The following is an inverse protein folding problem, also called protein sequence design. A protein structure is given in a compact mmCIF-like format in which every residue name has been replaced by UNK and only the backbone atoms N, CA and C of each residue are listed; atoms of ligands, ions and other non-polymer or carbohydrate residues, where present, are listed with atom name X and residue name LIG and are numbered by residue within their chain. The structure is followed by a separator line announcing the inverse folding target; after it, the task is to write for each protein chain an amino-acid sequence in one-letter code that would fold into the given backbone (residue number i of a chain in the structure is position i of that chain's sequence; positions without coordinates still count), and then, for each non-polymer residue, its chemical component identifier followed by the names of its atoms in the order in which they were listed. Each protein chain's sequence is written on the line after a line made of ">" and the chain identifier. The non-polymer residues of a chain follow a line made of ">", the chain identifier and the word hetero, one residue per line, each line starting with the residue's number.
data_IF_494470612579
#
_entry.id   IF_494470612579
#
_cell.length_a   1.000
_cell.length_b   1.000
_cell.length_c   1.000
_cell.angle_alpha   90.00
_cell.angle_beta   90.00
_cell.angle_gamma   90.00
#
_symmetry.space_group_name_H-M   'P 1'
#
loop_
_entity.id
_entity.type
_entity.pdbx_description
1 polymer ?
#
# COMPACT_ATOMS: atom_id res chain seq x y z
N UNK A 1 -4.78 0.18 -0.59
CA UNK A 1 -3.55 -0.99 -0.62
C UNK A 1 -2.20 -0.57 0.04
N UNK A 2 -1.66 -1.80 0.82
CA UNK A 2 0.00 -2.15 0.53
C UNK A 2 0.64 -2.35 -0.54
N UNK A 3 1.74 -1.83 -0.65
CA UNK A 3 2.98 -2.24 -1.03
C UNK A 3 2.66 -3.36 -1.57
N UNK A 4 3.25 -3.78 -3.02
CA UNK A 4 3.22 -5.18 -3.61
C UNK A 4 2.04 -5.84 -4.15
N UNK A 5 1.00 -5.44 -3.66
CA UNK A 5 -0.76 -5.94 -3.96
C UNK A 5 -1.01 -4.67 -4.80
N UNK A 6 -2.40 -4.62 -5.48
CA UNK A 6 -3.25 -4.12 -5.86
C UNK A 6 -4.76 -3.56 -5.52
N UNK A 7 -5.67 -3.23 -5.71
CA UNK A 7 -7.38 -2.81 -5.31
C UNK A 7 -7.73 -4.83 -5.21
N UNK A 8 -7.34 -5.27 -5.87
CA UNK A 8 -7.95 -7.05 -5.68
C UNK A 8 -8.11 -7.11 -4.53
N UNK A 9 -7.11 -6.52 -3.78
CA UNK A 9 -6.70 -7.51 -2.28
C UNK A 9 -8.26 -6.96 -1.03
N UNK A 10 -8.58 -6.00 -1.39
CA UNK A 10 -9.73 -5.76 -1.09
C UNK A 10 -11.68 -6.31 -1.42
N UNK A 11 -11.18 -7.02 -2.66
CA UNK A 11 -12.54 -7.58 -3.02
C UNK A 11 -13.17 -8.42 -2.42
N UNK A 12 -13.01 -9.27 -1.68
CA UNK A 12 -13.69 -9.97 -0.22
C UNK A 12 -14.61 -9.28 0.59
N UNK A 13 -13.67 -8.20 1.45
CA UNK A 13 -14.15 -6.94 2.02
C UNK A 13 -15.25 -6.12 1.30
N UNK A 14 -14.97 -5.41 0.42
CA UNK A 14 -15.53 -4.74 -0.89
C UNK A 14 -16.73 -5.55 -0.73
N UNK A 15 -16.92 -6.99 -1.37
CA UNK A 15 -18.43 -7.46 -1.70
C UNK A 15 -19.45 -6.87 -0.27
N UNK A 16 -19.12 -7.47 0.87
CA UNK A 16 -19.69 -7.44 1.86
C UNK A 16 -20.42 -5.65 2.45
N UNK A 17 -19.21 -5.02 2.03
CA UNK A 17 -19.77 -3.31 2.08
C UNK A 17 -20.69 -3.07 1.24
N UNK A 18 -20.70 -3.19 0.46
CA UNK A 18 -21.24 -2.79 -0.70
C UNK A 18 -22.62 -2.36 -0.56
N UNK A 19 -23.31 -3.45 0.20
CA UNK A 19 -24.72 -2.86 0.82
C UNK A 19 -24.80 -2.21 1.84
N UNK A 20 -24.18 -1.77 2.26
CA UNK A 20 -23.98 -0.54 3.00
C UNK A 20 -23.69 1.20 2.61
N UNK A 21 -22.59 0.80 1.69
CA UNK A 21 -21.44 1.90 1.11
C UNK A 21 -21.45 1.61 -0.50
N UNK A 22 -21.21 2.80 -1.17
CA UNK A 22 -20.60 2.78 -2.34
C UNK A 22 -19.15 2.86 -2.05
N UNK A 23 -18.50 1.55 -2.78
CA UNK A 23 -17.26 0.98 -2.35
C UNK A 23 -16.06 1.61 -3.23
N UNK A 24 -15.21 2.50 -3.57
CA UNK A 24 -14.29 2.48 -4.53
C UNK A 24 -12.81 1.86 -3.78
N UNK A 25 -12.73 1.10 -4.82
CA UNK A 25 -11.32 0.30 -4.78
C UNK A 25 -10.32 0.75 -5.46
N UNK A 26 -9.27 1.16 -4.67
CA UNK A 26 -8.06 2.35 -5.51
C UNK A 26 -7.05 1.16 -5.32
N UNK A 27 -6.42 1.46 -7.08
CA UNK A 27 -4.98 1.17 -7.30
C UNK A 27 -4.26 2.52 -7.14
N UNK A 28 -2.96 1.97 -6.31
CA UNK A 28 -2.23 3.18 -6.24
C UNK A 28 -1.25 3.15 -7.50
N UNK A 29 -1.14 4.69 -7.50
CA UNK A 29 -0.20 4.78 -8.94
C UNK A 29 1.00 4.05 -9.15
N UNK A 30 1.04 3.34 -10.33
CA UNK A 30 1.99 2.48 -10.48
C UNK A 30 2.05 1.03 -9.94
N UNK A 31 0.82 0.88 -9.64
CA UNK A 31 0.66 -0.25 -8.80
C UNK A 31 -0.96 -0.98 -9.65
N UNK A 32 -1.21 -2.34 -9.70
CA UNK A 32 -2.50 -2.56 -10.55
C UNK A 32 -2.74 -2.26 -11.64
N UNK A 33 -3.78 -1.50 -12.16
CA UNK A 33 -4.09 -1.06 -13.25
C UNK A 33 -3.43 0.64 -13.26
N UNK A 34 -3.63 1.08 -12.58
CA UNK A 34 -3.08 2.65 -12.15
C UNK A 34 -1.71 3.24 -13.01
N UNK A 35 -1.82 3.59 -13.81
CA UNK A 35 -0.54 4.63 -14.32
C UNK A 35 0.91 5.22 -13.28
N UNK A 36 1.94 5.07 -13.36
CA UNK A 36 2.56 5.59 -12.75
C UNK A 36 2.56 7.12 -12.43
N UNK A 37 3.55 8.13 -11.71
CA UNK A 37 2.97 9.22 -11.39
C UNK A 37 4.64 9.79 -11.11
N UNK A 38 5.28 10.79 -11.21
CA UNK A 38 6.38 11.41 -11.22
C UNK A 38 6.38 12.74 -10.99
N UNK A 39 7.24 13.33 -10.21
CA UNK A 39 7.97 12.73 -8.81
C UNK A 39 6.58 11.52 -7.84
N UNK A 40 7.75 10.42 -7.18
CA UNK A 40 6.51 9.60 -6.42
C UNK A 40 6.77 10.07 -5.47
N UNK A 41 5.56 11.06 -4.44
CA UNK A 41 5.62 11.06 -3.23
C UNK A 41 4.18 11.32 -2.55
N UNK A 42 4.07 11.30 -1.55
CA UNK A 42 2.60 11.27 -0.71
C UNK A 42 2.14 12.20 -1.15
N UNK A 43 2.52 13.28 -1.76
CA UNK A 43 1.90 14.61 -2.15
C UNK A 43 0.95 13.77 -3.28
N UNK A 44 1.49 13.72 -4.10
CA UNK A 44 1.31 13.39 -5.55
C UNK A 44 0.27 12.33 -5.60
N UNK A 45 0.71 11.09 -4.75
CA UNK A 45 -0.27 10.03 -4.28
C UNK A 45 -1.72 11.08 -4.08
N UNK A 46 -1.90 11.50 -2.84
CA UNK A 46 -2.62 12.41 -2.29
C UNK A 46 -3.56 12.93 -3.30
N UNK A 47 -2.96 13.81 -4.49
CA UNK A 47 -4.09 14.38 -5.50
C UNK A 47 -4.09 14.04 -6.25
N UNK A 48 -3.19 12.36 -6.67
CA UNK A 48 -4.18 11.44 -7.75
C UNK A 48 -5.16 10.87 -7.34
N UNK A 49 -5.61 10.38 -5.70
CA UNK A 49 -6.70 9.97 -5.06
C UNK A 49 -7.89 11.09 -5.40
N UNK A 50 -7.08 12.08 -4.83
CA UNK A 50 -8.50 13.30 -4.89
C UNK A 50 -9.50 13.35 -5.85
N UNK A 51 -8.30 13.72 -6.97
CA UNK A 51 -9.05 13.68 -8.30
C UNK A 51 -10.07 12.62 -9.01
N UNK A 52 -9.62 11.44 -8.50
CA UNK A 52 -10.22 10.05 -9.15
C UNK A 52 -11.28 9.83 -8.21
N UNK A 53 -11.64 10.30 -6.96
CA UNK A 53 -12.86 9.75 -6.43
C UNK A 53 -13.68 10.81 -6.61
N UNK A 54 -14.98 11.19 -7.10
CA UNK A 54 -15.61 11.90 -7.30
C UNK A 54 -16.81 11.69 -6.26
N UNK A 55 -16.15 12.16 -4.94
CA UNK A 55 -17.16 12.37 -3.94
C UNK A 55 -16.30 13.52 -2.85
N UNK A 56 -17.34 14.73 -2.39
CA UNK A 56 -16.74 15.73 -1.36
C UNK A 56 -15.86 15.27 -0.63
N UNK A 57 -16.64 14.27 0.36
CA UNK A 57 -16.13 13.55 1.74
C UNK A 57 -16.14 12.08 1.53
N UNK A 58 -15.31 11.31 2.03
CA UNK A 58 -15.63 9.85 2.06
C UNK A 58 -14.76 9.06 3.58
N UNK A 59 -14.99 8.18 3.79
CA UNK A 59 -14.24 7.35 4.97
C UNK A 59 -13.20 6.37 3.80
N UNK A 60 -11.79 6.81 4.98
CA UNK A 60 -11.44 6.08 3.90
C UNK A 60 -10.50 5.06 5.08
N UNK A 61 -10.52 3.92 4.06
CA UNK A 61 -9.67 2.70 4.96
C UNK A 61 -8.41 2.10 4.01
N UNK A 62 -6.86 2.30 4.83
CA UNK A 62 -6.39 2.10 4.01
C UNK A 62 -4.95 1.21 5.18
N UNK A 63 -4.03 0.18 4.26
CA UNK A 63 -3.38 -0.57 4.90
C UNK A 63 -2.14 -1.02 4.65
N UNK A 64 -0.87 -0.46 5.69
CA UNK A 64 0.18 -0.59 5.49
C UNK A 64 0.77 0.78 4.67
N UNK A 65 1.27 0.89 3.47
CA UNK A 65 1.32 2.35 2.73
C UNK A 65 0.06 3.24 2.40
N UNK A 66 -1.10 2.17 2.28
CA UNK A 66 -2.54 2.66 1.84
C UNK A 66 -2.88 3.49 3.04
N UNK A 67 -2.37 2.95 4.54
CA UNK A 67 -3.00 3.75 5.63
C UNK A 67 -1.90 5.47 6.04
N UNK A 68 -0.41 5.08 5.69
CA UNK A 68 0.12 6.55 5.65
C UNK A 68 -0.16 7.62 4.51
N UNK A 69 -0.84 7.12 3.47
CA UNK A 69 -1.62 8.10 2.45
C UNK A 69 -2.99 8.55 3.09
N UNK A 70 -3.62 7.43 3.82
CA UNK A 70 -4.78 8.25 4.16
C UNK A 70 -4.59 8.85 5.68
N UNK A 71 -3.45 9.30 6.13
CA UNK A 71 -3.02 9.71 6.94
C UNK A 71 -2.91 11.04 6.37
N UNK A 72 -1.71 10.87 5.52
CA UNK A 72 -1.67 12.13 4.65
C UNK A 72 -2.78 12.85 4.21
N UNK A 73 -3.62 12.42 3.79
CA UNK A 73 -4.95 12.70 3.10
C UNK A 73 -5.77 13.56 4.46
N UNK A 74 -6.38 13.18 5.27
CA UNK A 74 -6.66 13.39 6.88
C UNK A 74 -5.84 14.85 7.37
N UNK A 75 -4.38 14.73 7.08
CA UNK A 75 -4.00 16.21 7.65
C UNK A 75 -4.02 16.78 6.78
N UNK A 76 -3.89 17.03 5.43
CA UNK A 76 -3.87 17.84 4.25
C UNK A 76 -4.98 18.30 3.57
N UNK A 77 -6.01 17.52 3.78
CA UNK A 77 -7.32 17.62 2.95
C UNK A 77 -8.19 16.91 3.96
N UNK A 78 -8.39 17.39 5.59
CA UNK A 78 -9.37 17.14 6.49
C UNK A 78 -10.67 17.61 5.77
N UNK A 79 -11.37 18.18 5.25
CA UNK A 79 -12.46 18.11 4.45
C UNK A 79 -13.06 16.96 4.09
N UNK A 80 -12.03 16.39 2.89
CA UNK A 80 -12.25 15.31 2.01
C UNK A 80 -12.79 13.86 2.82
N UNK A 81 -12.25 13.84 4.56
CA UNK A 81 -11.80 12.18 5.52
C UNK A 81 -12.98 12.89 6.11
N UNK A 82 -13.73 11.77 5.80
CA UNK A 82 -15.12 11.55 7.45
C UNK A 82 -14.40 11.31 8.62
N UNK A 83 -13.94 9.50 8.41
CA UNK A 83 -13.10 8.20 9.23
C UNK A 83 -12.04 7.99 8.47
N UNK A 84 -10.75 7.72 9.17
CA UNK A 84 -9.95 7.01 8.97
C UNK A 84 -9.74 5.78 9.50
N UNK A 85 -9.80 4.53 8.49
CA UNK A 85 -9.57 3.05 9.03
C UNK A 85 -7.84 3.05 8.67
N UNK A 86 -7.24 1.87 9.50
CA UNK A 86 -5.81 2.12 9.48
C UNK A 86 -5.28 0.45 10.00
N UNK A 87 -5.00 -0.26 8.88
CA UNK A 87 -4.54 -1.86 9.07
C UNK A 87 -2.82 -1.92 8.75
N UNK A 88 -2.87 -2.32 10.18
CA UNK A 88 -1.13 -2.64 10.11
C UNK A 88 -0.45 -1.59 9.41
N UNK A 89 -0.61 -0.43 9.96
CA UNK A 89 -0.08 0.91 9.47
C UNK A 89 0.84 1.24 10.38
N UNK A 90 1.42 2.28 10.34
CA UNK A 90 2.52 3.49 10.99
C UNK A 90 2.90 4.62 10.20
N UNK A 91 2.77 5.62 11.30
CA UNK A 91 3.24 7.42 10.75
C UNK A 91 4.56 6.73 10.36
N UNK A 92 5.36 6.33 10.80
CA UNK A 92 6.96 6.30 10.25
C UNK A 92 7.36 4.87 9.82
N UNK A 93 7.76 4.15 9.11
CA UNK A 93 7.70 3.07 8.31
C UNK A 93 9.31 2.33 8.88
N UNK A 94 10.29 3.05 9.07
CA UNK A 94 11.34 3.30 9.24
C UNK A 94 11.72 3.93 10.77
N UNK A 95 12.63 3.26 11.48
CA UNK A 95 12.79 3.78 12.40
C UNK A 95 13.98 4.83 12.55
N UNK A 96 13.55 6.06 13.59
CA UNK A 96 14.18 7.42 13.54
C UNK A 96 14.52 7.52 15.28
N UNK A 97 14.63 8.34 15.53
CA UNK A 97 15.46 8.73 16.96
C UNK A 97 14.30 9.08 17.51
N UNK A 98 13.53 9.78 16.98
CA UNK A 98 11.92 10.11 17.69
C UNK A 98 10.75 8.94 17.49
N UNK A 99 11.45 8.41 17.01
CA UNK A 99 10.51 7.06 16.49
C UNK A 99 11.07 5.13 16.59
N UNK A 100 11.58 5.18 17.54
CA UNK A 100 12.11 3.88 18.10
C UNK A 100 11.59 2.43 17.28
N UNK A 101 9.86 2.76 17.05
CA UNK A 101 8.96 1.48 16.80
C UNK A 101 9.16 1.13 15.24
N UNK A 102 9.74 1.72 14.20
CA UNK A 102 9.80 1.47 13.00
C UNK A 102 10.86 0.02 12.80
N UNK A 103 10.52 -0.31 11.71
CA UNK A 103 11.96 -1.34 11.20
C UNK A 103 13.08 -0.54 11.37
N UNK A 104 13.79 -1.54 11.76
CA UNK A 104 15.32 -0.98 11.85
C UNK A 104 15.71 -0.54 10.20
N UNK A 105 16.62 0.18 10.21
CA UNK A 105 17.19 1.24 9.35
C UNK A 105 18.05 0.18 7.97
N UNK A 106 18.65 -0.62 9.08
CA UNK A 106 19.64 -1.50 8.04
C UNK A 106 19.15 -2.82 7.55
N UNK A 107 17.62 -3.39 7.82
CA UNK A 107 16.89 -4.11 7.13
C UNK A 107 15.73 -3.21 6.16
N UNK A 108 15.66 -2.46 6.36
CA UNK A 108 14.83 -1.85 5.11
C UNK A 108 15.86 -1.29 4.11
N UNK A 109 16.87 -0.84 3.91
CA UNK A 109 17.95 -0.85 3.16
C UNK A 109 18.63 -2.02 2.09
N UNK A 110 18.38 -3.17 2.99
CA UNK A 110 18.80 -4.60 2.36
C UNK A 110 17.38 -4.75 1.20
N UNK A 111 16.32 -4.53 2.04
CA UNK A 111 14.84 -5.27 1.05
C UNK A 111 14.57 -4.09 0.32
N UNK A 112 15.10 -2.74 -0.02
CA UNK A 112 15.03 -1.58 -0.87
C UNK A 112 16.03 -2.45 -1.98
N UNK A 113 17.57 -2.78 -1.50
CA UNK A 113 18.37 -3.37 -2.25
C UNK A 113 18.38 -4.23 -3.48
N UNK A 114 17.44 -5.41 -2.68
CA UNK A 114 17.06 -6.66 -3.28
C UNK A 114 16.13 -6.48 -4.19
N UNK A 115 15.16 -5.20 -3.89
CA UNK A 115 14.00 -4.89 -4.74
C UNK A 115 14.19 -4.36 -5.93
N UNK A 116 15.84 -3.47 -5.72
CA UNK A 116 16.21 -3.01 -7.17
C UNK A 116 17.09 -3.55 -7.92
N UNK A 117 17.31 -5.31 -7.56
CA UNK A 117 18.06 -6.74 -8.32
C UNK A 117 16.90 -7.54 -8.84
N UNK A 118 15.64 -7.60 -7.55
CA UNK A 118 14.30 -8.76 -8.21
C UNK A 118 13.06 -7.79 -7.95
N UNK A 119 12.61 -7.24 -8.20
CA UNK A 119 11.22 -6.79 -7.45
C UNK A 119 10.30 -8.24 -7.65
N UNK A 120 9.92 -9.24 -7.93
CA UNK A 120 9.03 -10.16 -8.33
C UNK A 120 9.84 -11.26 -6.73
N UNK A 121 11.21 -11.19 -6.48
CA UNK A 121 11.71 -12.16 -5.69
C UNK A 121 12.29 -11.83 -4.18
N UNK A 122 12.13 -10.36 -4.15
CA UNK A 122 11.47 -9.26 -2.88
C UNK A 122 9.89 -9.34 -2.41
N UNK A 123 9.19 -9.34 -3.48
CA UNK A 123 7.64 -9.65 -3.18
C UNK A 123 7.18 -11.05 -2.69
N UNK A 124 8.16 -11.90 -3.42
CA UNK A 124 7.90 -13.27 -2.53
C UNK A 124 8.40 -13.12 -1.33
N UNK A 125 9.33 -13.17 -0.87
CA UNK A 125 10.00 -13.03 0.69
C UNK A 125 9.42 -12.29 1.00
N UNK A 126 8.66 -11.10 0.63
CA UNK A 126 7.95 -10.63 1.87
C UNK A 126 6.37 -11.27 2.10
N UNK A 127 5.80 -11.58 1.03
CA UNK A 127 4.51 -12.52 1.14
C UNK A 127 4.77 -13.44 2.19
N UNK A 128 5.75 -14.19 1.90
CA UNK A 128 6.23 -15.49 2.71
C UNK A 128 6.84 -15.33 4.23
N UNK A 129 6.81 -13.83 4.43
CA UNK A 129 6.77 -13.15 6.00
C UNK A 129 5.62 -12.94 6.12
N UNK A 130 5.14 -12.05 5.52
CA UNK A 130 3.45 -12.43 6.07
C UNK A 130 2.46 -12.91 6.17
N UNK A 131 3.09 -14.24 6.12
CA UNK A 131 2.07 -15.54 5.96
C UNK A 131 2.56 -16.57 6.86
N UNK A 132 3.89 -17.08 7.07
CA UNK A 132 4.49 -17.87 7.86
C UNK A 132 3.55 -18.20 9.38
N UNK A 133 2.79 -17.60 10.32
CA UNK A 133 2.43 -17.34 11.17
C UNK A 133 0.75 -17.54 11.11
N UNK A 134 0.47 -17.57 9.97
CA UNK A 134 -1.38 -17.40 9.41
C UNK A 134 -1.80 -19.14 9.38
N UNK A 135 -3.13 -19.11 10.09
CA UNK A 135 -3.56 -21.23 9.86
C UNK A 135 -3.49 -21.27 8.45
N UNK A 136 -3.71 -20.30 7.19
CA UNK A 136 -4.33 -21.03 6.16
C UNK A 136 -3.09 -20.03 5.13
N UNK A 137 -1.96 -20.43 5.72
CA UNK A 137 -0.43 -19.72 5.01
C UNK A 137 0.03 -20.31 3.65
N UNK A 138 -0.52 -21.39 3.59
CA UNK A 138 -0.22 -22.46 2.07
C UNK A 138 -1.69 -21.44 1.04
N UNK A 139 -2.39 -21.52 1.39
CA UNK A 139 -4.12 -20.78 0.54
C UNK A 139 -3.70 -19.38 0.38
N UNK A 140 -3.56 -18.45 1.71
CA UNK A 140 -3.15 -17.01 1.32
C UNK A 140 -1.78 -17.23 0.54
N UNK A 141 -0.98 -17.81 0.05
CA UNK A 141 0.86 -17.44 0.08
C UNK A 141 0.30 -18.10 -1.55
N UNK A 142 -0.75 -18.73 -1.90
CA UNK A 142 -1.64 -19.55 -3.58
C UNK A 142 -1.65 -17.98 -3.86
N UNK A 143 -3.05 -17.68 -3.42
CA UNK A 143 -3.79 -16.47 -4.06
C UNK A 143 -2.79 -15.24 -4.21
N UNK A 144 -2.26 -15.15 -3.02
CA UNK A 144 -1.22 -13.81 -3.39
C UNK A 144 0.08 -13.94 -4.43
N UNK A 145 0.21 -15.15 -4.73
CA UNK A 145 1.40 -15.06 -5.96
C UNK A 145 0.68 -15.19 -7.17
N UNK A 146 -0.62 -16.13 -7.08
CA UNK A 146 -0.98 -15.55 -8.42
C UNK A 146 -2.18 -14.70 -8.98
N UNK A 147 -2.15 -13.81 -7.79
CA UNK A 147 -3.12 -12.67 -8.60
C UNK A 147 -1.79 -11.35 -8.45
N UNK A 148 -0.76 -11.35 -7.38
CA UNK A 148 0.39 -10.03 -7.83
C UNK A 148 1.37 -10.13 -7.86
N UNK A 149 2.40 -11.77 -8.17
CA UNK A 149 3.42 -11.55 -8.17
C UNK A 149 3.08 -12.37 -10.43
N UNK A 150 2.07 -12.86 -10.58
CA UNK A 150 2.37 -13.50 -11.57
C UNK A 150 1.64 -12.22 -12.88
N UNK A 151 1.23 -10.93 -12.04
CA UNK A 151 1.06 -10.24 -12.71
C UNK A 151 1.91 -9.42 -13.58
N UNK A 152 1.93 -9.32 -15.19
CA UNK A 152 3.23 -8.43 -15.72
C UNK A 152 2.91 -7.21 -15.67
N UNK A 153 1.84 -6.59 -14.67
CA UNK A 153 0.82 -5.46 -14.58
C UNK A 153 2.25 -4.75 -13.63
N UNK A 154 3.62 -4.67 -12.93
CA UNK A 154 4.55 -4.33 -11.94
C UNK A 154 5.02 -2.86 -12.66
N UNK A 155 4.72 -2.07 -12.53
CA UNK A 155 5.19 -1.06 -13.11
C UNK A 155 6.76 -0.71 -11.86
N UNK A 156 7.76 -1.39 -12.05
CA UNK A 156 8.82 -1.38 -11.69
C UNK A 156 8.97 0.32 -10.81
N UNK A 157 9.10 0.80 -11.53
CA UNK A 157 8.93 2.89 -11.34
C UNK A 157 8.04 2.83 -9.89
N UNK A 158 6.87 2.64 -9.73
CA UNK A 158 5.70 2.27 -9.06
C UNK A 158 6.45 2.15 -7.91
N UNK A 159 6.62 0.49 -8.03
CA UNK A 159 7.08 -0.01 -6.68
C UNK A 159 8.18 0.45 -5.89
N UNK A 160 9.29 0.89 -6.58
CA UNK A 160 10.41 1.44 -6.26
C UNK A 160 9.89 2.92 -5.83
N UNK A 161 8.79 4.02 -6.20
CA UNK A 161 8.91 5.09 -5.63
C UNK A 161 7.88 4.80 -4.16
N UNK A 162 7.23 3.78 -4.46
CA UNK A 162 6.61 3.55 -2.73
C UNK A 162 7.23 3.00 -2.13
N UNK A 163 8.74 2.23 -2.42
CA UNK A 163 9.40 1.72 -1.36
C UNK A 163 10.34 3.34 -0.53
N UNK A 164 10.64 4.35 -1.68
CA UNK A 164 10.96 5.05 -0.78
C UNK A 164 10.55 6.06 -0.09
N UNK A 165 9.16 6.13 -0.60
CA UNK A 165 8.13 6.55 0.34
C UNK A 165 8.13 5.87 2.06
N UNK A 166 8.02 4.85 1.56
CA UNK A 166 8.06 3.83 3.23
C UNK A 166 9.55 4.41 4.15
N UNK A 167 10.49 4.68 3.45
CA UNK A 167 11.62 4.53 3.89
C UNK A 167 12.05 6.24 4.46
N UNK A 168 11.22 7.47 3.70
CA UNK A 168 11.53 8.81 3.93
C UNK A 168 10.38 8.99 4.87
N UNK A 169 9.33 8.22 5.38
CA UNK A 169 8.20 8.51 6.69
C UNK A 169 8.36 8.26 7.87
#
# INVERSE_FOLDING_TARGET
>A
HGWGVNSGIWAPLAAQLKNFFKVYMIDLPGMGKSSTISPYTLENLAKEIRVNIPVDKCHILGWSLGGQLALYLATKIPQFVEKIILMSTTPCFVERHDWPYGVKKHFFNNFELEAKKSINDTLMKFFLIQTKDIKNAKDTMKFLKSNFIKSTDHNTLGMRGALKILGET
#
